data_IF_582159916219
#
_entry.id   IF_582159916219
#
_cell.length_a   1.000
_cell.length_b   1.000
_cell.length_c   1.000
_cell.angle_alpha   90.00
_cell.angle_beta   90.00
_cell.angle_gamma   90.00
#
_symmetry.space_group_name_H-M   'P 1'
#
loop_
_entity.id
_entity.type
_entity.pdbx_description
1 polymer ?
#
# COMPACT_ATOMS: atom_id res chain seq x y z
N UNK A 1 74.19 31.44 30.46
CA UNK A 1 74.43 29.73 29.56
C UNK A 1 73.12 29.05 30.38
N UNK A 2 71.64 28.89 29.88
CA UNK A 2 70.83 28.16 28.60
C UNK A 2 70.53 26.80 29.19
N UNK A 3 69.53 26.31 29.04
CA UNK A 3 68.18 27.24 28.82
C UNK A 3 66.78 25.89 29.65
N UNK A 4 66.10 26.15 29.62
CA UNK A 4 64.89 25.84 30.10
C UNK A 4 64.15 25.32 29.03
N UNK A 5 63.94 23.80 28.82
CA UNK A 5 62.71 23.01 27.59
C UNK A 5 61.81 22.50 28.16
N UNK A 6 60.85 23.42 28.65
CA UNK A 6 59.73 23.12 28.83
C UNK A 6 59.07 23.03 27.16
N UNK A 7 58.41 21.37 27.27
CA UNK A 7 58.23 21.15 26.05
C UNK A 7 56.60 21.80 26.05
N UNK A 8 55.73 22.33 25.84
CA UNK A 8 54.30 22.30 25.59
C UNK A 8 54.11 21.20 24.52
N UNK A 9 53.48 20.42 26.02
CA UNK A 9 52.41 19.14 25.04
C UNK A 9 51.36 20.34 24.82
N UNK A 10 51.03 20.14 23.17
CA UNK A 10 49.84 20.81 22.56
C UNK A 10 49.05 19.78 22.63
N UNK A 11 48.48 19.56 23.57
CA UNK A 11 46.62 18.93 24.25
C UNK A 11 46.24 19.22 23.13
N UNK A 12 46.12 18.85 21.94
CA UNK A 12 45.01 19.44 20.80
C UNK A 12 43.63 19.07 21.51
N UNK A 13 42.31 19.84 21.93
CA UNK A 13 41.43 19.54 22.61
C UNK A 13 40.89 18.58 21.46
N UNK A 14 40.36 17.32 21.89
CA UNK A 14 39.93 16.21 21.32
C UNK A 14 38.15 17.09 20.98
N UNK A 15 37.93 16.61 19.58
CA UNK A 15 36.90 17.70 19.01
C UNK A 15 35.73 17.47 19.75
N UNK A 16 34.85 18.13 20.50
CA UNK A 16 33.59 18.06 21.17
C UNK A 16 33.00 17.55 20.70
N UNK A 17 32.45 16.22 20.71
CA UNK A 17 31.20 14.84 20.60
C UNK A 17 30.23 16.22 19.82
N UNK A 18 29.76 16.01 18.95
CA UNK A 18 29.22 16.59 17.37
C UNK A 18 27.73 16.59 17.74
N UNK A 19 26.96 15.77 18.97
CA UNK A 19 26.02 16.38 20.08
C UNK A 19 26.12 17.78 20.93
N UNK A 20 27.21 17.38 21.09
CA UNK A 20 27.64 19.01 22.48
C UNK A 20 28.00 20.54 21.59
N UNK A 21 28.46 20.50 20.33
CA UNK A 21 28.39 21.43 18.94
C UNK A 21 26.65 21.64 18.97
N UNK A 22 25.87 20.55 18.93
CA UNK A 22 24.38 20.91 18.30
C UNK A 22 24.02 21.73 19.77
N UNK A 23 24.46 20.69 20.67
CA UNK A 23 23.78 22.13 21.73
C UNK A 23 23.81 23.43 21.96
N UNK A 24 24.99 23.50 21.44
CA UNK A 24 25.90 24.89 21.45
C UNK A 24 24.92 25.73 20.37
N UNK A 25 24.18 24.89 19.22
CA UNK A 25 23.24 26.21 18.67
C UNK A 25 22.07 25.59 18.60
N UNK A 26 21.38 26.55 18.81
CA UNK A 26 20.05 26.70 19.41
C UNK A 26 18.93 26.36 18.28
N UNK A 27 19.60 26.26 16.89
CA UNK A 27 18.68 26.67 15.77
C UNK A 27 18.84 24.53 15.26
N UNK A 28 20.16 24.11 15.20
CA UNK A 28 19.91 22.62 15.31
C UNK A 28 19.26 21.93 16.22
N UNK A 29 19.78 22.37 17.71
CA UNK A 29 18.86 21.53 18.55
C UNK A 29 17.11 21.46 18.31
N UNK A 30 16.50 23.07 17.82
CA UNK A 30 14.90 22.91 17.78
C UNK A 30 14.98 22.17 16.20
N UNK A 31 15.71 22.25 15.19
CA UNK A 31 15.10 21.32 14.03
C UNK A 31 15.47 19.86 14.42
N UNK A 32 16.07 19.18 15.07
CA UNK A 32 16.47 18.18 15.54
C UNK A 32 15.47 17.24 15.99
N UNK A 33 14.55 18.17 17.57
CA UNK A 33 13.70 18.23 18.25
C UNK A 33 12.51 17.57 16.84
N UNK A 34 12.10 18.81 16.12
CA UNK A 34 11.22 19.15 14.89
C UNK A 34 11.09 17.42 14.45
N UNK A 35 12.12 17.54 13.23
CA UNK A 35 12.76 16.34 12.98
C UNK A 35 12.40 14.79 13.45
N UNK A 36 12.92 14.79 14.76
CA UNK A 36 12.08 13.75 15.43
C UNK A 36 11.07 13.87 15.79
N UNK A 37 10.13 14.73 16.13
CA UNK A 37 8.59 14.43 15.72
C UNK A 37 8.19 14.14 14.63
N UNK A 38 8.54 14.76 13.80
CA UNK A 38 8.12 14.80 12.29
C UNK A 38 8.54 13.00 11.63
N UNK A 39 9.56 12.25 11.91
CA UNK A 39 9.64 10.98 12.15
C UNK A 39 8.56 9.89 12.95
N UNK A 40 8.45 10.50 14.12
CA UNK A 40 7.12 9.95 15.03
C UNK A 40 6.02 9.70 13.99
N UNK A 41 5.43 11.17 13.57
CA UNK A 41 4.04 11.64 12.68
C UNK A 41 3.84 10.15 11.84
N UNK A 42 5.34 10.53 10.80
CA UNK A 42 5.61 9.78 9.88
C UNK A 42 4.88 7.73 9.91
N UNK A 43 5.29 7.75 10.92
CA UNK A 43 5.79 6.01 11.55
C UNK A 43 4.40 6.21 11.69
N UNK A 44 3.23 7.00 12.54
CA UNK A 44 1.97 6.78 12.43
C UNK A 44 1.22 6.99 11.76
N UNK A 45 1.59 7.68 10.76
CA UNK A 45 0.88 7.78 8.84
C UNK A 45 1.15 6.35 8.44
N UNK A 46 2.55 5.78 8.38
CA UNK A 46 2.36 4.67 8.01
C UNK A 46 1.64 3.67 8.74
N UNK A 47 1.66 3.41 9.88
CA UNK A 47 1.21 2.30 10.41
C UNK A 47 -0.51 2.23 10.35
N UNK A 48 -1.30 3.81 10.38
CA UNK A 48 -2.42 3.80 10.05
C UNK A 48 -2.82 3.52 8.47
N UNK A 49 -1.92 3.62 7.69
CA UNK A 49 -2.14 3.28 5.79
C UNK A 49 -2.04 1.81 5.78
N UNK A 50 -0.92 0.86 6.46
CA UNK A 50 -0.86 -0.35 6.49
C UNK A 50 -2.08 -1.33 7.08
N UNK A 51 -2.78 -0.28 7.89
CA UNK A 51 -4.13 -1.50 9.26
C UNK A 51 -5.42 -0.54 7.82
N UNK A 52 -5.01 -0.24 6.82
CA UNK A 52 -6.26 0.29 5.65
C UNK A 52 -5.51 -0.64 4.87
N UNK A 53 -4.81 -0.60 4.42
CA UNK A 53 -4.56 -1.58 3.47
C UNK A 53 -4.95 -3.33 3.81
N UNK A 54 -4.81 -3.59 5.01
CA UNK A 54 -4.73 -4.71 5.54
C UNK A 54 -6.71 -4.98 5.68
N UNK A 55 -7.14 -3.68 5.91
CA UNK A 55 -8.78 -3.47 6.38
C UNK A 55 -9.18 -3.96 4.45
N UNK A 56 -8.71 -3.02 3.50
CA UNK A 56 -9.59 -3.42 2.02
C UNK A 56 -8.95 -4.39 1.48
N UNK A 57 -7.80 -5.26 2.09
CA UNK A 57 -7.70 -6.77 1.68
C UNK A 57 -8.34 -7.65 1.82
N UNK A 58 -9.16 -7.45 3.45
CA UNK A 58 -9.77 -8.12 4.07
C UNK A 58 -11.23 -8.54 2.99
N UNK A 59 -11.76 -6.71 3.23
CA UNK A 59 -13.02 -6.50 2.54
C UNK A 59 -13.21 -6.90 0.82
N UNK A 60 -11.76 -7.17 -0.13
CA UNK A 60 -11.63 -7.92 -0.82
C UNK A 60 -12.01 -9.36 -1.11
N UNK A 61 -11.37 -9.89 0.17
CA UNK A 61 -11.72 -11.48 0.36
C UNK A 61 -13.03 -11.77 0.81
N UNK A 62 -13.57 -11.17 1.59
CA UNK A 62 -14.98 -10.86 2.06
C UNK A 62 -15.65 -11.22 0.55
N UNK A 63 -15.30 -9.91 -0.39
CA UNK A 63 -16.17 -10.32 -2.08
C UNK A 63 -15.77 -11.55 -2.20
N UNK A 64 -14.49 -11.92 -2.54
CA UNK A 64 -14.97 -13.73 -3.30
C UNK A 64 -15.54 -14.75 -2.34
N UNK A 65 -15.41 -14.22 -1.05
CA UNK A 65 -16.49 -15.14 -0.52
C UNK A 65 -17.95 -15.45 -0.80
N UNK A 66 -18.34 -13.88 -0.94
CA UNK A 66 -19.81 -13.77 -1.03
C UNK A 66 -19.97 -14.11 -2.64
N UNK A 67 -19.23 -14.07 -3.21
CA UNK A 67 -19.38 -14.67 -4.97
C UNK A 67 -19.49 -15.80 -5.03
N UNK A 68 -18.75 -16.48 -4.18
CA UNK A 68 -19.04 -18.07 -4.37
C UNK A 68 -20.00 -18.97 -3.75
N UNK A 69 -20.19 -18.02 -2.60
CA UNK A 69 -21.65 -18.39 -1.27
C UNK A 69 -22.69 -18.05 -2.25
N UNK A 70 -22.83 -17.11 -3.19
CA UNK A 70 -23.97 -16.67 -3.90
C UNK A 70 -24.09 -17.62 -4.74
N UNK A 71 -23.26 -18.00 -5.74
CA UNK A 71 -23.32 -18.61 -6.73
C UNK A 71 -23.58 -20.18 -6.50
N UNK A 72 -22.63 -21.20 -5.19
CA UNK A 72 -22.89 -22.05 -4.81
C UNK A 72 -24.55 -22.49 -3.99
N UNK A 73 -25.33 -21.39 -3.42
CA UNK A 73 -26.41 -21.35 -2.94
C UNK A 73 -27.56 -21.62 -4.30
N UNK A 74 -27.15 -20.40 -4.96
CA UNK A 74 -27.94 -20.29 -5.77
C UNK A 74 -28.38 -21.39 -6.74
N UNK A 75 -26.95 -22.04 -7.36
CA UNK A 75 -27.09 -23.22 -8.34
C UNK A 75 -27.90 -24.52 -7.20
N UNK A 76 -27.52 -24.71 -5.83
CA UNK A 76 -28.37 -25.59 -5.09
C UNK A 76 -29.56 -25.62 -5.20
N UNK A 77 -30.26 -24.29 -4.81
CA UNK A 77 -31.69 -23.86 -4.77
C UNK A 77 -32.55 -23.97 -6.37
N UNK A 78 -31.58 -24.14 -7.06
CA UNK A 78 -32.34 -24.50 -8.68
C UNK A 78 -32.13 -26.07 -8.85
N UNK A 79 -31.46 -26.77 -8.65
CA UNK A 79 -30.93 -27.73 -8.60
C UNK A 79 -32.03 -28.94 -7.55
N UNK A 80 -32.21 -28.06 -5.96
CA UNK A 80 -34.05 -28.61 -5.64
C UNK A 80 -34.71 -27.93 -6.13
N UNK A 81 -35.45 -26.91 -6.85
CA UNK A 81 -36.34 -26.71 -7.31
C UNK A 81 -36.64 -27.49 -8.68
N UNK A 82 -35.80 -27.54 -9.67
CA UNK A 82 -36.05 -27.75 -10.72
C UNK A 82 -36.14 -29.40 -11.08
N UNK A 83 -36.21 -30.44 -9.60
CA UNK A 83 -36.65 -31.55 -9.22
C UNK A 83 -38.16 -32.16 -9.34
N UNK A 84 -38.42 -30.84 -9.04
CA UNK A 84 -40.17 -30.22 -8.73
C UNK A 84 -41.17 -30.20 -9.79
N UNK A 85 -40.68 -29.51 -10.67
CA UNK A 85 -41.37 -28.60 -11.62
C UNK A 85 -41.02 -29.38 -12.96
N UNK A 86 -42.43 -29.19 -13.86
CA UNK A 86 -41.85 -29.86 -15.26
C UNK A 86 -41.08 -28.80 -16.04
N UNK A 87 -40.27 -29.95 -17.24
CA UNK A 87 -39.33 -28.97 -18.09
C UNK A 87 -39.63 -27.90 -18.63
N UNK A 88 -40.82 -28.10 -19.54
CA UNK A 88 -41.36 -26.99 -20.64
C UNK A 88 -41.26 -25.73 -20.08
N UNK A 89 -41.89 -25.62 -18.54
CA UNK A 89 -42.35 -24.34 -17.45
C UNK A 89 -41.32 -23.75 -17.26
N UNK A 90 -40.33 -24.29 -16.61
CA UNK A 90 -39.17 -24.19 -16.27
C UNK A 90 -37.56 -23.36 -17.25
N UNK A 91 -37.50 -23.99 -18.44
CA UNK A 91 -36.99 -23.34 -19.45
C UNK A 91 -37.09 -22.44 -19.48
N UNK A 92 -38.24 -22.17 -20.07
CA UNK A 92 -39.04 -20.92 -20.71
C UNK A 92 -38.48 -19.60 -19.30
N UNK A 93 -38.64 -20.06 -18.11
CA UNK A 93 -38.12 -19.17 -17.12
C UNK A 93 -36.80 -19.24 -16.72
N UNK A 94 -35.97 -19.52 -17.13
CA UNK A 94 -34.42 -19.75 -16.87
C UNK A 94 -33.73 -17.95 -16.73
N UNK A 95 -34.55 -17.27 -17.96
CA UNK A 95 -33.88 -15.85 -17.92
C UNK A 95 -33.67 -15.31 -16.52
N UNK A 96 -34.90 -15.29 -15.70
CA UNK A 96 -34.68 -14.85 -14.27
C UNK A 96 -33.51 -14.99 -13.22
N UNK A 97 -32.97 -16.47 -13.38
CA UNK A 97 -32.51 -17.02 -12.42
C UNK A 97 -31.00 -16.17 -13.60
N UNK A 98 -30.33 -16.14 -14.68
CA UNK A 98 -29.63 -15.93 -15.42
C UNK A 98 -29.41 -14.39 -15.11
N UNK A 99 -30.47 -13.78 -15.42
CA UNK A 99 -30.70 -12.29 -15.20
C UNK A 99 -29.96 -12.05 -13.75
N UNK A 100 -30.43 -12.40 -12.54
CA UNK A 100 -30.44 -12.08 -11.32
C UNK A 100 -28.46 -12.48 -11.04
N UNK A 101 -28.10 -13.54 -11.80
CA UNK A 101 -26.60 -14.42 -11.18
C UNK A 101 -25.73 -13.21 -12.17
N UNK A 102 -25.97 -12.46 -13.90
CA UNK A 102 -25.54 -11.86 -14.19
C UNK A 102 -25.27 -10.40 -13.56
N UNK A 103 -26.14 -10.08 -12.82
CA UNK A 103 -26.51 -8.93 -12.41
C UNK A 103 -25.67 -8.64 -10.64
N UNK A 104 -25.79 -9.92 -9.72
CA UNK A 104 -24.66 -10.03 -8.55
C UNK A 104 -23.29 -10.25 -9.20
N UNK A 105 -22.81 -11.14 -10.26
CA UNK A 105 -21.72 -11.20 -11.02
C UNK A 105 -20.97 -10.18 -11.38
N UNK A 106 -21.79 -9.10 -12.28
CA UNK A 106 -21.28 -7.88 -12.50
C UNK A 106 -21.24 -6.44 -11.11
N UNK A 107 -22.22 -6.89 -10.20
CA UNK A 107 -21.65 -5.97 -9.20
C UNK A 107 -20.44 -6.38 -8.42
N UNK A 108 -20.52 -7.40 -7.99
CA UNK A 108 -19.16 -8.58 -7.30
C UNK A 108 -17.72 -8.12 -7.73
N UNK A 109 -17.66 -8.54 -9.62
CA UNK A 109 -16.69 -8.15 -9.90
C UNK A 109 -16.16 -6.72 -9.82
N UNK A 110 -17.45 -5.56 -10.44
CA UNK A 110 -17.23 -4.61 -10.28
C UNK A 110 -16.55 -3.63 -9.03
N UNK A 111 -17.13 -4.46 -7.54
CA UNK A 111 -16.47 -4.01 -6.42
C UNK A 111 -15.44 -4.65 -6.14
N UNK A 112 -14.95 -5.64 -6.83
CA UNK A 112 -13.54 -5.89 -6.39
C UNK A 112 -12.73 -5.33 -7.22
N UNK A 113 -12.91 -5.13 -8.27
CA UNK A 113 -12.31 -3.74 -9.62
C UNK A 113 -11.83 -2.21 -8.79
N UNK A 114 -13.01 -2.15 -8.16
CA UNK A 114 -13.11 -0.53 -7.60
C UNK A 114 -11.97 -0.82 -6.17
N UNK A 115 -12.36 -1.87 -5.44
CA UNK A 115 -11.46 -2.20 -3.64
C UNK A 115 -10.07 -2.28 -4.45
N UNK A 116 -9.77 -3.20 -5.46
CA UNK A 116 -8.18 -3.71 -5.72
C UNK A 116 -7.38 -2.12 -6.04
N UNK A 117 -8.44 -1.16 -6.93
CA UNK A 117 -7.12 -0.59 -7.67
C UNK A 117 -7.22 1.02 -6.31
N UNK A 118 -8.40 1.13 -5.36
CA UNK A 118 -8.43 1.95 -3.98
C UNK A 118 -6.91 1.21 -3.26
N UNK A 119 -7.02 0.05 -2.91
CA UNK A 119 -5.54 -1.02 -2.61
C UNK A 119 -4.33 -0.40 -3.18
N UNK A 120 -4.50 -0.45 -4.46
CA UNK A 120 -2.85 0.29 -5.09
C UNK A 120 -2.66 1.69 -5.30
N UNK A 121 -4.08 2.10 -4.57
CA UNK A 121 -3.45 3.43 -4.65
C UNK A 121 -3.11 4.47 -3.27
N UNK A 122 -3.73 3.53 -1.93
CA UNK A 122 -2.84 2.99 -0.90
C UNK A 122 -1.39 2.78 -0.45
N UNK A 123 -1.27 1.78 -1.43
CA UNK A 123 -0.09 1.36 -1.69
C UNK A 123 0.96 1.99 -2.13
N UNK A 124 0.69 2.91 -2.83
CA UNK A 124 1.46 3.96 -3.93
C UNK A 124 1.87 4.88 -3.15
N UNK A 125 0.39 5.71 -2.19
CA UNK A 125 0.59 6.71 -1.09
C UNK A 125 1.72 6.10 0.31
N UNK A 126 1.50 4.47 0.58
CA UNK A 126 2.47 4.06 1.83
C UNK A 126 3.77 3.98 1.26
N UNK A 127 4.16 3.84 -0.02
CA UNK A 127 5.42 3.75 -0.48
C UNK A 127 6.01 4.93 -0.83
N UNK A 128 5.83 6.05 -1.05
CA UNK A 128 6.42 7.43 -0.90
C UNK A 128 6.31 8.17 0.46
N UNK A 129 5.40 7.98 1.30
CA UNK A 129 5.18 7.85 2.88
C UNK A 129 6.79 7.11 3.15
N UNK A 130 6.73 5.89 3.27
CA UNK A 130 7.97 5.38 3.59
C UNK A 130 9.27 5.67 3.19
N UNK A 131 9.51 6.35 1.96
CA UNK A 131 10.61 6.86 0.92
C UNK A 131 11.11 8.29 1.88
N UNK A 132 9.69 9.11 1.99
CA UNK A 132 10.12 10.17 2.84
C UNK A 132 10.43 10.11 3.80
N UNK A 133 9.94 9.36 4.91
CA UNK A 133 10.39 8.79 6.62
C UNK A 133 11.73 8.68 6.11
N UNK A 134 12.56 7.54 5.43
CA UNK A 134 13.92 7.14 5.12
C UNK A 134 14.70 8.27 4.82
N UNK A 135 14.38 9.14 3.95
CA UNK A 135 15.22 10.74 3.79
C UNK A 135 15.10 11.16 4.81
N UNK A 136 14.15 11.44 5.97
CA UNK A 136 13.98 12.20 7.23
C UNK A 136 14.95 11.33 8.16
N UNK A 137 14.61 10.39 8.12
CA UNK A 137 15.85 9.62 8.92
C UNK A 137 17.07 9.85 8.32
N UNK A 138 17.78 9.81 7.52
CA UNK A 138 19.18 10.09 6.82
C UNK A 138 19.16 11.12 7.13
N UNK A 139 18.54 12.33 6.62
CA UNK A 139 18.69 13.76 7.14
C UNK A 139 18.89 13.98 8.88
N UNK A 140 18.29 12.76 9.73
CA UNK A 140 18.51 13.21 11.20
C UNK A 140 19.95 12.63 11.57
N UNK A 141 20.39 11.44 11.16
CA UNK A 141 21.59 10.56 11.19
C UNK A 141 22.71 11.54 10.84
N UNK A 142 22.63 12.26 9.26
CA UNK A 142 24.03 13.22 9.14
C UNK A 142 23.84 14.30 10.03
N UNK A 143 22.49 15.27 10.60
CA UNK A 143 22.43 16.15 11.52
C UNK A 143 23.20 15.66 12.52
N UNK A 144 23.08 14.28 13.20
CA UNK A 144 23.88 14.03 14.53
C UNK A 144 25.44 13.73 14.31
N UNK A 145 25.58 13.18 13.08
CA UNK A 145 27.12 13.23 12.75
C UNK A 145 28.23 14.37 12.54
N UNK A 146 27.34 15.68 11.67
CA UNK A 146 27.85 16.53 10.98
C UNK A 146 27.62 17.68 12.33
N UNK A 147 26.78 17.50 12.70
CA UNK A 147 26.75 18.78 13.70
C UNK A 147 26.61 19.71 13.33
N UNK A 148 27.40 21.22 13.42
CA UNK A 148 27.29 22.82 13.11
C UNK A 148 28.16 22.86 11.44
N UNK A 149 28.30 21.41 10.87
CA UNK A 149 28.91 22.04 9.70
C UNK A 149 27.65 21.10 8.76
N UNK A 150 26.22 20.59 9.20
CA UNK A 150 25.60 20.63 8.48
C UNK A 150 24.42 21.22 7.38
N UNK A 151 24.67 21.52 6.59
CA UNK A 151 24.29 22.85 5.15
C UNK A 151 22.58 22.15 5.15
N UNK A 152 21.71 22.59 5.85
CA UNK A 152 20.60 22.86 5.71
C UNK A 152 20.23 22.26 4.49
N UNK A 153 20.22 23.65 3.61
CA UNK A 153 20.11 24.44 2.03
C UNK A 153 20.77 23.56 1.12
N UNK A 154 21.55 22.67 1.14
CA UNK A 154 22.94 21.89 0.34
C UNK A 154 22.43 20.05 0.64
N UNK A 155 22.16 19.79 1.75
CA UNK A 155 21.81 18.19 1.92
C UNK A 155 20.71 18.13 1.77
N UNK A 156 19.31 19.03 2.11
CA UNK A 156 18.11 18.88 1.79
C UNK A 156 17.52 18.52 0.06
N UNK A 157 18.18 19.43 -0.39
CA UNK A 157 18.10 19.92 -1.98
C UNK A 157 18.57 18.62 -2.50
N UNK A 158 19.90 18.14 -1.78
CA UNK A 158 20.35 17.54 -2.84
C UNK A 158 19.77 15.96 -3.13
N UNK A 159 19.22 15.46 -1.61
CA UNK A 159 18.15 14.64 -1.33
C UNK A 159 16.98 14.76 -1.85
N UNK A 160 16.13 15.44 -2.02
CA UNK A 160 14.96 15.75 -2.73
C UNK A 160 15.32 16.08 -4.66
N UNK A 161 16.33 16.62 -4.85
CA UNK A 161 16.55 16.12 -6.57
C UNK A 161 16.68 14.91 -6.34
N UNK A 162 17.81 14.09 -5.45
CA UNK A 162 17.81 12.18 -5.76
C UNK A 162 15.96 12.24 -5.95
N UNK A 163 14.96 12.18 -5.01
CA UNK A 163 14.27 12.06 -4.71
C UNK A 163 13.28 12.19 -6.72
N UNK A 164 13.11 13.82 -6.80
CA UNK A 164 12.66 13.78 -8.31
C UNK A 164 13.58 12.60 -9.78
N UNK A 165 14.21 12.55 -9.52
CA UNK A 165 15.47 11.83 -10.60
C UNK A 165 14.62 10.33 -10.74
N UNK A 166 14.04 9.85 -9.44
CA UNK A 166 13.87 8.29 -9.28
C UNK A 166 12.32 8.62 -9.67
N UNK A 167 11.40 9.10 -9.40
CA UNK A 167 9.81 9.57 -9.78
C UNK A 167 9.89 9.03 -11.10
N UNK A 168 10.72 9.32 -12.25
CA UNK A 168 10.37 9.37 -13.45
C UNK A 168 10.78 7.87 -14.18
N UNK A 169 11.77 7.54 -13.06
CA UNK A 169 11.95 6.02 -13.76
C UNK A 169 10.80 4.74 -13.44
N UNK A 170 9.76 5.30 -12.83
CA UNK A 170 8.99 3.81 -12.25
C UNK A 170 7.85 3.33 -13.57
N UNK A 171 8.41 2.09 -14.35
CA UNK A 171 8.13 1.89 -15.80
C UNK A 171 6.39 1.53 -15.33
N UNK A 172 6.13 1.36 -16.89
CA UNK A 172 4.63 1.34 -16.90
C UNK A 172 4.29 -0.36 -17.02
N UNK A 173 3.23 -0.79 -16.56
CA UNK A 173 3.08 -2.01 -16.07
C UNK A 173 1.91 -2.70 -16.71
N UNK A 174 2.70 -3.58 -17.75
CA UNK A 174 1.85 -4.09 -18.86
C UNK A 174 1.74 -5.64 -17.73
N UNK A 175 0.25 -5.37 -17.47
CA UNK A 175 -0.64 -6.64 -17.83
C UNK A 175 -0.44 -6.66 -15.83
N UNK A 176 -1.53 -6.35 -15.09
CA UNK A 176 -1.84 -6.26 -13.83
C UNK A 176 -2.01 -7.58 -13.45
N UNK A 177 -1.62 -8.57 -12.41
CA UNK A 177 -1.82 -9.37 -11.54
C UNK A 177 -3.65 -9.34 -11.50
N UNK A 178 -4.24 -8.41 -11.40
CA UNK A 178 -5.48 -7.62 -10.82
C UNK A 178 -6.30 -8.01 -11.85
N UNK A 179 -5.57 -8.36 -13.54
CA UNK A 179 -6.64 -8.56 -14.70
C UNK A 179 -7.07 -9.93 -14.56
N UNK A 180 -5.88 -11.13 -14.15
CA UNK A 180 -6.14 -12.20 -14.02
C UNK A 180 -7.48 -12.37 -13.42
N UNK A 181 -7.36 -12.06 -11.78
CA UNK A 181 -8.15 -12.44 -11.05
C UNK A 181 -9.86 -11.76 -11.50
N UNK A 182 -10.16 -11.38 -12.13
CA UNK A 182 -11.24 -10.94 -12.51
C UNK A 182 -12.02 -11.36 -14.01
N UNK A 183 -10.23 -11.57 -14.92
CA UNK A 183 -11.07 -12.74 -16.18
C UNK A 183 -11.37 -13.87 -15.15
N UNK A 184 -10.76 -14.73 -14.17
CA UNK A 184 -11.07 -15.56 -13.76
C UNK A 184 -12.72 -15.52 -13.05
N UNK A 185 -13.12 -14.45 -11.90
CA UNK A 185 -14.65 -14.04 -11.83
C UNK A 185 -15.85 -13.80 -13.31
N UNK A 186 -14.90 -13.49 -14.39
CA UNK A 186 -15.72 -13.16 -15.61
C UNK A 186 -16.10 -15.13 -15.82
N UNK A 187 -15.15 -15.73 -15.74
CA UNK A 187 -15.28 -17.10 -16.65
C UNK A 187 -16.13 -17.88 -15.85
N UNK A 188 -15.43 -17.41 -14.50
CA UNK A 188 -17.01 -18.32 -13.44
C UNK A 188 -17.99 -18.17 -13.37
N UNK A 189 -18.49 -16.83 -13.46
CA UNK A 189 -19.43 -16.66 -14.01
C UNK A 189 -20.36 -17.22 -15.01
N UNK A 190 -19.42 -17.38 -16.02
CA UNK A 190 -20.01 -17.59 -17.61
C UNK A 190 -20.56 -19.16 -17.68
N UNK A 191 -19.76 -19.95 -16.98
CA UNK A 191 -19.75 -21.23 -16.19
C UNK A 191 -21.24 -21.21 -15.76
N UNK A 192 -21.07 -20.71 -14.82
CA UNK A 192 -22.82 -20.93 -13.54
C UNK A 192 -23.97 -20.26 -14.66
N UNK A 193 -24.05 -19.34 -15.52
CA UNK A 193 -24.83 -19.34 -16.24
C UNK A 193 -25.21 -20.52 -17.58
N UNK A 194 -24.00 -21.13 -17.99
CA UNK A 194 -24.41 -22.11 -18.47
C UNK A 194 -24.73 -23.36 -17.96
N UNK A 195 -24.52 -23.54 -16.00
CA UNK A 195 -24.94 -24.57 -15.59
C UNK A 195 -26.40 -24.11 -14.78
N UNK A 196 -26.33 -23.24 -15.21
CA UNK A 196 -28.00 -22.62 -14.42
C UNK A 196 -28.94 -23.12 -15.64
N UNK A 197 -28.78 -22.84 -17.01
CA UNK A 197 -29.45 -23.80 -18.33
C UNK A 197 -29.87 -24.76 -18.61
N UNK A 198 -28.53 -25.68 -18.37
CA UNK A 198 -28.23 -27.17 -18.38
C UNK A 198 -29.51 -27.76 -17.12
N UNK A 199 -29.58 -27.47 -15.66
CA UNK A 199 -30.00 -27.89 -14.43
C UNK A 199 -31.46 -27.28 -14.94
N UNK A 200 -31.96 -26.61 -16.08
CA UNK A 200 -33.26 -25.88 -16.21
C UNK A 200 -34.37 -26.23 -17.26
N UNK A 201 -33.28 -26.74 -18.20
CA UNK A 201 -33.51 -27.38 -19.49
C UNK A 201 -32.76 -28.57 -19.91
N UNK A 202 -32.83 -29.44 -19.25
CA UNK A 202 -32.14 -30.91 -18.96
C UNK A 202 -33.56 -31.75 -18.62
#
# INVERSE_FOLDING_TARGET
MADQSSNPSIILPKPPHPLHQIAETPTHRLLLKQWLKEEELILNRISFKETQIDSVRKEITQLYIFFFLFHSISLLLLFNSSSRDSPVGACHRSWIPSLCSLLCSMGIIWAVRYKTDVEGHLEKLLEREKEDGKLLGKCVEELKKKGVEFDLLKEVDALRRAKSLRVEAKAVRKWSARDFVTLFFFTVSCLVLGLTRVILCS
#
